data_IF_774527365116
#
_entry.id   IF_774527365116
#
_cell.length_a   1.000
_cell.length_b   1.000
_cell.length_c   1.000
_cell.angle_alpha   90.00
_cell.angle_beta   90.00
_cell.angle_gamma   90.00
#
_symmetry.space_group_name_H-M   'P 1'
#
loop_
_entity.id
_entity.type
_entity.pdbx_description
1 polymer ?
#
# COMPACT_ATOMS: atom_id res chain seq x y z
N UNK A 1 -32.68 -5.48 11.95
CA UNK A 1 -33.50 -6.51 11.72
C UNK A 1 -33.12 -6.94 13.40
N UNK A 2 -34.18 -7.62 13.62
CA UNK A 2 -34.00 -8.43 14.77
C UNK A 2 -33.40 -9.48 14.87
N UNK A 3 -32.28 -9.83 15.87
CA UNK A 3 -31.45 -10.32 15.72
C UNK A 3 -29.77 -9.62 15.52
N UNK A 4 -30.16 -8.61 14.72
CA UNK A 4 -28.90 -7.69 14.95
C UNK A 4 -28.65 -6.71 16.06
N UNK A 5 -27.19 -6.91 16.89
CA UNK A 5 -26.77 -6.16 17.70
C UNK A 5 -25.52 -5.63 17.72
N UNK A 6 -25.61 -4.45 17.57
CA UNK A 6 -24.19 -3.45 17.93
C UNK A 6 -23.49 -3.87 19.53
N UNK A 7 -22.16 -4.82 19.53
CA UNK A 7 -21.91 -5.10 21.21
C UNK A 7 -21.41 -3.83 21.56
N UNK A 8 -19.96 -3.56 20.46
CA UNK A 8 -19.65 -2.30 21.74
C UNK A 8 -18.85 -1.61 20.34
N UNK A 9 -17.88 -0.38 20.28
CA UNK A 9 -17.54 -0.04 19.67
C UNK A 9 -15.71 -0.45 19.95
N UNK A 10 -15.21 -0.43 18.64
CA UNK A 10 -13.58 -0.74 18.78
C UNK A 10 -12.79 0.55 18.20
N UNK A 11 -11.71 0.86 19.30
CA UNK A 11 -10.98 2.10 19.31
C UNK A 11 -9.78 1.56 18.82
N UNK A 12 -9.23 2.78 17.86
CA UNK A 12 -7.52 2.68 17.65
C UNK A 12 -6.93 3.61 17.74
N UNK A 13 -5.73 3.25 18.68
CA UNK A 13 -4.72 4.07 19.35
C UNK A 13 -5.48 4.74 20.69
N UNK A 14 -6.91 4.20 20.73
CA UNK A 14 -7.44 4.56 22.05
C UNK A 14 -8.59 5.64 22.11
N UNK A 15 -8.80 6.33 20.46
CA UNK A 15 -9.63 6.52 19.97
C UNK A 15 -10.85 6.26 19.47
N UNK A 16 -12.56 6.12 19.59
CA UNK A 16 -13.44 5.39 19.57
C UNK A 16 -13.85 5.99 17.78
N UNK A 17 -13.93 5.44 16.86
CA UNK A 17 -14.24 5.78 15.55
C UNK A 17 -15.65 5.09 15.36
N UNK A 18 -16.10 5.13 13.84
CA UNK A 18 -17.30 4.49 13.44
C UNK A 18 -17.15 2.69 13.37
N UNK A 19 -16.07 2.33 14.23
CA UNK A 19 -15.81 0.87 13.91
C UNK A 19 -16.00 0.03 14.89
N UNK A 20 -17.64 -1.08 14.90
CA UNK A 20 -17.64 -1.82 15.97
C UNK A 20 -17.74 -2.94 15.83
N UNK A 21 -18.27 -4.17 16.92
CA UNK A 21 -18.22 -5.43 16.81
C UNK A 21 -19.85 -5.60 16.53
N UNK A 22 -19.82 -6.26 16.00
CA UNK A 22 -21.45 -6.59 15.87
C UNK A 22 -21.91 -8.15 15.21
N UNK A 23 -22.80 -8.40 16.50
CA UNK A 23 -23.11 -10.00 16.29
C UNK A 23 -24.61 -9.96 15.07
N UNK A 24 -24.56 -11.03 14.66
CA UNK A 24 -26.03 -11.40 13.91
C UNK A 24 -26.55 -13.00 14.95
N UNK A 25 -27.33 -12.73 15.65
CA UNK A 25 -27.76 -13.72 15.99
C UNK A 25 -29.17 -14.18 15.95
N UNK A 26 -29.36 -15.28 15.24
CA UNK A 26 -30.80 -15.77 14.62
C UNK A 26 -31.23 -15.17 14.07
N UNK A 27 -30.40 -14.18 13.06
CA UNK A 27 -31.23 -12.94 11.88
C UNK A 27 -31.45 -13.61 10.37
N UNK A 28 -32.97 -13.48 10.54
CA UNK A 28 -33.65 -13.79 9.54
C UNK A 28 -33.70 -12.79 7.96
N UNK A 29 -33.65 -13.01 6.85
CA UNK A 29 -33.59 -12.28 5.42
C UNK A 29 -34.22 -12.76 4.75
N UNK A 30 -35.17 -12.13 3.90
CA UNK A 30 -35.82 -12.65 2.76
C UNK A 30 -34.71 -13.26 1.69
N UNK A 31 -34.97 -14.20 1.20
CA UNK A 31 -33.73 -14.58 0.35
C UNK A 31 -33.47 -13.69 -1.16
N UNK A 32 -34.74 -12.61 -1.18
CA UNK A 32 -34.41 -11.34 -2.43
C UNK A 32 -33.42 -11.04 -2.03
N UNK A 33 -32.55 -10.71 -0.80
CA UNK A 33 -31.49 -10.32 -0.27
C UNK A 33 -30.11 -10.86 -0.02
N UNK A 34 -29.66 -12.13 -1.17
CA UNK A 34 -29.00 -11.93 -1.84
C UNK A 34 -28.08 -11.68 -2.88
N UNK A 35 -27.18 -10.81 -2.50
CA UNK A 35 -26.45 -10.38 -3.44
C UNK A 35 -25.42 -11.59 -4.44
N UNK A 36 -26.21 -11.38 -5.76
CA UNK A 36 -25.63 -12.08 -6.83
C UNK A 36 -26.39 -13.64 -6.56
N UNK A 37 -25.75 -14.66 -6.73
CA UNK A 37 -25.33 -16.24 -6.29
C UNK A 37 -24.82 -17.02 -5.28
N UNK A 38 -25.45 -18.33 -4.76
CA UNK A 38 -24.83 -18.93 -3.91
C UNK A 38 -23.28 -19.12 -4.03
N UNK A 39 -22.59 -19.00 -3.12
CA UNK A 39 -20.99 -19.35 -3.41
C UNK A 39 -19.69 -18.34 -4.17
N UNK A 40 -20.63 -16.98 -4.53
CA UNK A 40 -20.31 -16.04 -5.45
C UNK A 40 -19.40 -14.91 -4.26
N UNK A 41 -19.77 -15.09 -3.17
CA UNK A 41 -18.87 -13.96 -1.76
C UNK A 41 -17.57 -13.61 -1.96
N UNK A 42 -16.70 -13.85 -2.44
CA UNK A 42 -15.40 -13.84 -2.55
C UNK A 42 -15.49 -12.58 -3.96
N UNK A 43 -16.22 -13.15 -5.07
CA UNK A 43 -16.28 -11.86 -6.09
C UNK A 43 -16.87 -10.74 -6.10
N UNK A 44 -17.87 -10.73 -5.12
CA UNK A 44 -18.35 -9.63 -5.39
C UNK A 44 -17.09 -9.17 -4.35
N UNK A 45 -16.48 -9.68 -2.79
CA UNK A 45 -16.09 -9.24 -2.00
C UNK A 45 -14.64 -8.00 -2.83
N UNK A 46 -13.35 -8.96 -4.09
CA UNK A 46 -12.62 -8.41 -4.93
C UNK A 46 -13.34 -7.38 -5.63
N UNK A 47 -14.17 -7.85 -6.47
CA UNK A 47 -14.93 -6.53 -7.27
C UNK A 47 -14.92 -5.32 -6.25
N UNK A 48 -15.38 -5.32 -5.48
CA UNK A 48 -15.37 -3.86 -4.58
C UNK A 48 -14.01 -3.58 -3.81
N UNK A 49 -13.10 -4.05 -3.15
CA UNK A 49 -12.14 -4.42 -2.27
C UNK A 49 -10.79 -3.47 -3.78
N UNK A 50 -10.91 -4.24 -5.07
CA UNK A 50 -9.97 -3.37 -5.75
C UNK A 50 -9.89 -1.90 -5.97
N UNK A 51 -11.00 -1.09 -6.61
CA UNK A 51 -11.58 0.43 -6.02
C UNK A 51 -11.39 0.93 -4.56
N UNK A 52 -11.60 0.17 -3.85
CA UNK A 52 -11.57 0.09 -2.19
C UNK A 52 -10.17 0.95 -1.89
N UNK A 53 -8.89 -0.45 -2.24
CA UNK A 53 -7.79 -0.22 -2.46
C UNK A 53 -6.85 0.67 -2.67
N UNK A 54 -7.63 1.15 -4.09
CA UNK A 54 -6.67 2.53 -4.66
C UNK A 54 -7.48 3.88 -4.50
N UNK A 55 -8.68 3.94 -4.02
CA UNK A 55 -9.21 4.90 -3.13
C UNK A 55 -8.36 5.42 -2.09
N UNK A 56 -8.30 4.03 -1.47
CA UNK A 56 -7.43 4.85 0.36
C UNK A 56 -6.18 5.35 -0.13
N UNK A 57 -5.55 4.97 -0.94
CA UNK A 57 -3.98 5.02 -1.78
C UNK A 57 -3.95 6.87 -2.04
N UNK A 58 -5.21 6.88 -2.82
CA UNK A 58 -5.19 8.28 -3.32
C UNK A 58 -5.53 9.50 -2.68
N UNK A 59 -5.90 9.09 -1.05
CA UNK A 59 -6.26 10.21 0.19
C UNK A 59 -4.99 10.02 0.91
N UNK A 60 -4.20 8.94 0.81
CA UNK A 60 -3.26 8.53 1.61
C UNK A 60 -1.85 9.70 0.75
N UNK A 61 -2.14 9.50 -0.36
CA UNK A 61 -1.07 10.58 -0.86
C UNK A 61 -1.77 12.17 -0.41
N UNK A 62 -2.79 12.25 -0.51
CA UNK A 62 -2.87 13.82 0.19
C UNK A 62 -2.87 13.54 1.79
N UNK A 63 -2.84 13.02 2.51
CA UNK A 63 -2.16 13.13 3.69
C UNK A 63 -0.62 13.39 3.67
N UNK A 64 -0.16 12.40 2.68
CA UNK A 64 1.68 12.62 2.88
C UNK A 64 1.78 14.01 2.17
N UNK A 65 1.64 14.81 1.32
CA UNK A 65 1.33 16.28 1.23
C UNK A 65 1.52 17.14 1.95
N UNK A 66 -0.15 16.67 2.89
CA UNK A 66 -0.10 17.67 3.76
C UNK A 66 1.08 17.68 5.57
N UNK A 67 0.99 15.93 5.16
CA UNK A 67 2.56 16.31 6.24
C UNK A 67 3.30 16.91 6.14
N UNK A 68 4.27 16.57 4.46
CA UNK A 68 5.46 17.16 3.74
C UNK A 68 5.15 18.91 4.05
N UNK A 69 4.06 19.34 3.49
CA UNK A 69 3.45 20.94 4.05
C UNK A 69 3.51 21.51 5.37
N UNK A 70 3.00 20.67 6.21
CA UNK A 70 3.57 20.96 7.63
C UNK A 70 5.17 21.20 8.26
N UNK A 71 5.77 19.86 7.47
CA UNK A 71 7.04 19.89 7.74
C UNK A 71 8.24 21.21 7.05
N UNK A 72 7.61 21.75 5.63
CA UNK A 72 8.12 22.87 5.52
C UNK A 72 7.00 24.46 6.10
N UNK A 73 6.39 24.37 6.74
CA UNK A 73 6.21 25.45 7.57
C UNK A 73 6.68 25.41 8.75
N UNK A 74 6.75 24.27 9.74
CA UNK A 74 7.59 24.52 10.57
C UNK A 74 8.83 25.02 10.66
N UNK A 75 9.62 24.22 9.63
CA UNK A 75 11.20 24.45 9.71
C UNK A 75 11.50 26.03 8.96
N UNK A 76 10.57 26.50 8.42
CA UNK A 76 10.78 27.43 7.88
C UNK A 76 10.12 29.10 9.20
N UNK A 77 9.64 28.42 9.85
CA UNK A 77 9.13 29.43 11.40
C UNK A 77 10.13 29.28 12.50
N UNK A 78 10.71 27.92 12.54
CA UNK A 78 11.25 27.25 13.91
C UNK A 78 13.07 27.69 13.90
N UNK A 79 13.75 28.66 14.73
CA UNK A 79 14.61 28.11 15.33
C UNK A 79 15.32 27.73 16.30
N UNK A 80 16.29 26.96 15.85
CA UNK A 80 16.87 25.80 17.06
C UNK A 80 17.83 25.96 16.87
N UNK A 81 19.07 25.92 17.85
CA UNK A 81 21.18 25.85 18.13
C UNK A 81 21.12 26.63 16.56
N UNK A 82 21.16 27.85 17.01
CA UNK A 82 21.46 28.98 16.03
C UNK A 82 20.92 29.64 14.87
N UNK A 83 20.22 28.94 14.37
CA UNK A 83 19.73 29.20 12.80
C UNK A 83 18.47 28.38 12.80
N UNK A 84 17.55 28.82 11.58
CA UNK A 84 16.23 28.16 11.52
C UNK A 84 16.58 26.59 10.81
N UNK A 85 15.88 25.89 11.54
CA UNK A 85 15.56 23.85 10.89
C UNK A 85 15.79 24.07 9.45
N UNK A 86 15.53 25.15 8.20
CA UNK A 86 15.35 25.27 7.29
C UNK A 86 16.80 25.30 7.08
N UNK A 87 17.61 25.57 7.56
CA UNK A 87 19.19 25.97 7.51
C UNK A 87 19.53 24.29 7.62
N UNK A 88 19.55 23.65 8.54
CA UNK A 88 19.81 22.26 8.91
C UNK A 88 20.11 21.27 7.69
N UNK A 89 21.26 20.61 7.30
CA UNK A 89 21.39 19.90 5.80
C UNK A 89 20.81 18.75 6.08
N UNK A 90 20.41 18.57 6.83
CA UNK A 90 19.75 16.79 7.28
C UNK A 90 18.19 16.99 7.20
N UNK A 91 17.96 18.07 7.42
CA UNK A 91 15.98 18.09 7.31
C UNK A 91 15.48 18.25 5.65
N UNK A 92 16.85 19.40 5.18
CA UNK A 92 16.52 19.47 3.75
C UNK A 92 16.70 18.29 2.32
N UNK A 93 17.79 17.55 3.02
CA UNK A 93 18.01 16.50 2.53
C UNK A 93 16.92 15.41 2.79
N UNK A 94 16.14 15.01 3.61
CA UNK A 94 15.37 14.42 3.88
C UNK A 94 13.80 14.44 3.45
N UNK A 95 13.50 15.80 3.47
CA UNK A 95 12.71 16.29 2.71
C UNK A 95 12.76 16.11 1.39
N UNK A 96 13.75 16.46 0.68
CA UNK A 96 14.05 15.90 -0.95
C UNK A 96 13.81 14.05 -1.17
N UNK A 97 14.40 13.58 0.11
CA UNK A 97 13.84 11.68 -0.23
C UNK A 97 12.78 11.42 -0.31
N UNK A 98 11.57 12.63 0.78
CA UNK A 98 10.10 12.11 0.89
C UNK A 98 9.11 12.66 -0.50
N UNK A 99 9.76 13.94 -0.85
CA UNK A 99 9.74 14.65 -2.42
C UNK A 99 9.50 13.46 -3.42
N UNK A 100 10.57 12.83 -3.25
CA UNK A 100 11.11 11.80 -4.43
C UNK A 100 9.86 10.68 -4.23
N UNK A 101 10.34 9.89 -3.19
CA UNK A 101 9.33 8.38 -2.40
C UNK A 101 7.87 9.23 -2.98
N UNK A 102 7.45 9.96 -2.58
CA UNK A 102 5.91 10.87 -2.55
C UNK A 102 5.19 10.61 -3.89
N UNK A 103 6.20 11.12 -4.88
CA UNK A 103 6.51 11.60 -6.26
C UNK A 103 6.14 10.39 -7.11
N UNK A 104 7.27 9.70 -6.60
CA UNK A 104 7.10 7.86 -7.31
C UNK A 104 5.51 6.97 -6.97
N UNK A 105 5.03 6.65 -5.75
CA UNK A 105 4.05 6.36 -4.99
C UNK A 105 2.81 7.33 -5.61
N UNK A 106 2.81 8.49 -6.12
CA UNK A 106 1.73 9.18 -6.71
C UNK A 106 1.95 8.73 -8.69
N UNK A 107 2.77 8.64 -9.16
CA UNK A 107 3.11 7.93 -10.25
C UNK A 107 2.64 6.30 -10.26
N UNK A 108 2.70 5.58 -8.99
CA UNK A 108 2.48 4.50 -9.13
C UNK A 108 0.85 4.26 -9.15
N UNK A 109 0.58 5.09 -8.26
CA UNK A 109 -1.38 5.21 -8.13
C UNK A 109 -1.51 5.51 -9.15
N UNK A 110 -1.22 6.97 -10.18
CA UNK A 110 -1.71 7.33 -11.65
C UNK A 110 -2.04 5.68 -13.08
N UNK A 111 -0.24 5.24 -12.63
CA UNK A 111 -0.54 3.88 -13.36
C UNK A 111 -0.96 2.97 -12.93
N UNK A 112 -1.53 2.76 -11.98
CA UNK A 112 -3.06 1.61 -11.10
C UNK A 112 -4.20 2.17 -11.61
N UNK A 113 -4.46 3.24 -11.96
CA UNK A 113 -5.94 4.19 -12.23
C UNK A 113 -6.07 3.84 -13.93
N UNK A 114 -4.78 4.40 -14.34
CA UNK A 114 -5.00 4.55 -15.85
C UNK A 114 -5.32 3.19 -16.09
N UNK A 115 -4.41 1.86 -15.91
CA UNK A 115 -4.87 0.25 -16.31
C UNK A 115 -5.68 0.27 -15.90
N UNK A 116 -6.65 0.18 -14.79
CA UNK A 116 -7.96 0.45 -14.22
C UNK A 116 -8.87 0.08 -15.11
N UNK A 117 -8.60 1.79 -15.51
CA UNK A 117 -9.83 2.68 -16.79
C UNK A 117 -9.52 1.90 -18.24
N UNK A 118 -8.29 1.43 -18.48
CA UNK A 118 -8.23 1.11 -19.95
C UNK A 118 -8.42 -0.43 -20.34
N UNK A 119 -8.01 -0.84 -18.80
CA UNK A 119 -7.88 -2.73 -19.11
C UNK A 119 -8.66 -3.37 -17.91
N UNK A 120 -9.33 -2.74 -16.89
CA UNK A 120 -9.77 -3.25 -16.14
C UNK A 120 -9.32 -3.90 -14.71
N UNK A 121 -10.34 -3.97 -13.97
CA UNK A 121 -9.64 -3.92 -12.82
C UNK A 121 -8.21 -4.74 -11.86
N UNK A 122 -8.94 -6.61 -13.33
CA UNK A 122 -7.90 -7.70 -13.35
C UNK A 122 -6.79 -7.10 -13.62
N UNK A 123 -6.66 -6.60 -14.62
CA UNK A 123 -5.12 -6.17 -15.73
C UNK A 123 -4.58 -5.02 -14.62
N UNK A 124 -5.21 -4.56 -13.66
CA UNK A 124 -4.70 -3.19 -12.78
C UNK A 124 -4.24 -4.10 -11.30
N UNK A 125 -4.47 -5.44 -10.93
CA UNK A 125 -4.28 -6.08 -9.61
C UNK A 125 -2.72 -6.12 -8.91
N UNK A 126 -1.29 -6.08 -10.08
CA UNK A 126 -0.59 -6.01 -9.74
C UNK A 126 -0.22 -4.79 -8.79
N UNK A 127 -0.45 -3.27 -9.99
CA UNK A 127 -0.26 -2.28 -9.51
C UNK A 127 -1.09 -2.09 -7.86
N UNK A 128 -2.07 -2.06 -8.16
CA UNK A 128 -3.40 -2.01 -7.06
C UNK A 128 -2.30 -2.02 -6.18
N UNK A 129 -1.84 -3.77 -5.79
CA UNK A 129 -1.46 -4.52 -5.09
C UNK A 129 0.23 -3.45 -4.21
N UNK A 130 0.87 -3.13 -5.16
CA UNK A 130 2.25 -2.38 -5.16
C UNK A 130 1.77 -1.20 -4.24
N UNK A 131 0.80 -0.48 -5.12
CA UNK A 131 0.74 0.92 -4.85
C UNK A 131 -0.27 0.85 -3.16
N UNK A 132 -0.85 -0.43 -2.80
CA UNK A 132 -1.41 -0.42 -1.48
C UNK A 132 -0.36 -0.93 -0.04
N UNK A 133 0.45 -0.97 -0.61
CA UNK A 133 1.87 -1.36 -0.03
C UNK A 133 2.92 0.14 0.56
N UNK A 134 3.25 0.54 -1.17
CA UNK A 134 3.82 1.41 -0.85
C UNK A 134 3.46 2.87 -0.21
N UNK A 135 1.79 3.39 -0.57
CA UNK A 135 1.28 4.36 -0.57
C UNK A 135 1.48 4.97 0.96
N UNK A 136 0.65 3.99 2.04
CA UNK A 136 1.02 4.09 3.26
C UNK A 136 2.00 4.02 4.10
N UNK A 137 3.11 3.18 3.63
CA UNK A 137 5.22 3.40 4.01
C UNK A 137 5.56 4.83 3.50
N UNK A 138 5.08 5.40 2.73
CA UNK A 138 5.70 6.82 2.47
C UNK A 138 5.19 7.84 3.11
N UNK A 139 4.03 7.65 3.45
CA UNK A 139 3.24 8.63 4.04
C UNK A 139 3.04 8.35 5.65
N UNK A 140 3.68 7.34 6.13
CA UNK A 140 3.89 7.24 7.43
C UNK A 140 5.48 7.54 7.63
N UNK A 141 6.27 7.60 7.29
CA UNK A 141 7.60 8.09 6.57
C UNK A 141 7.64 9.63 7.11
N UNK A 142 6.62 10.50 6.29
CA UNK A 142 6.49 11.88 6.48
C UNK A 142 5.82 12.06 7.50
N UNK A 143 4.94 11.24 8.01
CA UNK A 143 3.78 12.08 8.56
C UNK A 143 4.50 11.97 10.07
N UNK A 144 5.71 10.72 10.76
CA UNK A 144 6.29 10.73 11.69
C UNK A 144 7.53 11.87 11.72
N UNK A 145 8.29 11.59 10.33
CA UNK A 145 9.28 12.97 10.66
C UNK A 145 8.94 14.17 10.55
N UNK A 146 6.80 14.48 10.30
CA UNK A 146 6.70 15.71 10.61
C UNK A 146 6.28 16.00 11.84
N UNK A 147 5.99 14.87 12.55
CA UNK A 147 5.59 15.00 14.30
C UNK A 147 7.03 15.35 14.58
N UNK A 148 8.14 14.73 14.32
CA UNK A 148 9.36 14.54 14.95
C UNK A 148 10.19 16.16 14.78
N UNK A 149 9.95 16.80 13.88
CA UNK A 149 10.27 18.39 13.46
C UNK A 149 9.89 19.30 13.93
N UNK A 150 8.08 19.05 14.47
CA UNK A 150 7.32 19.47 15.68
C UNK A 150 7.81 19.73 16.77
N UNK A 151 8.55 18.73 17.34
CA UNK A 151 8.76 17.94 18.64
C UNK A 151 7.18 17.72 19.65
N UNK A 152 7.84 17.90 20.66
CA UNK A 152 6.17 18.14 21.74
C UNK A 152 5.06 18.18 20.77
N UNK A 153 5.65 19.49 20.08
CA UNK A 153 3.60 20.01 19.98
C UNK A 153 2.98 18.98 18.25
N UNK A 154 3.54 18.40 17.82
CA UNK A 154 3.15 17.75 16.76
C UNK A 154 2.68 16.12 17.48
N UNK A 155 3.27 16.05 18.61
CA UNK A 155 2.26 14.95 19.53
C UNK A 155 1.23 15.54 20.48
N UNK A 156 0.66 16.76 20.42
CA UNK A 156 -0.11 17.12 21.34
C UNK A 156 -1.39 17.68 20.74
N UNK A 157 -2.47 17.46 21.31
CA UNK A 157 -3.96 18.22 20.72
C UNK A 157 -4.12 19.42 19.65
N UNK A 158 -2.92 19.95 20.07
CA UNK A 158 -3.04 21.55 19.29
C UNK A 158 -2.18 20.81 17.56
N UNK A 159 -2.26 19.92 17.38
CA UNK A 159 -1.61 19.62 16.04
C UNK A 159 -2.68 18.34 15.60
N UNK A 160 -2.81 18.33 14.32
CA UNK A 160 -3.20 17.28 13.87
C UNK A 160 -2.46 16.38 13.22
N UNK A 161 -1.29 16.04 13.06
CA UNK A 161 -0.26 15.10 12.63
C UNK A 161 -0.46 13.82 13.28
N UNK A 162 -1.09 13.79 14.90
CA UNK A 162 -0.79 12.53 15.46
C UNK A 162 -2.10 11.55 14.55
N UNK A 163 -3.21 12.67 14.73
CA UNK A 163 -4.73 12.68 14.02
C UNK A 163 -4.34 11.58 12.57
N UNK A 164 -3.32 12.35 11.83
CA UNK A 164 -3.01 11.70 10.57
C UNK A 164 -2.05 10.29 10.62
N UNK A 165 -1.45 10.57 11.32
CA UNK A 165 -0.53 9.15 11.33
C UNK A 165 -0.98 8.17 11.85
N UNK A 166 -2.76 8.36 12.78
CA UNK A 166 -2.86 7.40 13.45
C UNK A 166 -4.20 6.90 11.96
N UNK A 167 -4.40 7.49 10.95
CA UNK A 167 -5.38 7.11 10.02
C UNK A 167 -4.95 6.57 9.01
N UNK A 168 -3.32 6.94 8.91
CA UNK A 168 -2.48 6.20 7.84
C UNK A 168 -2.25 5.09 8.61
N UNK A 169 -2.06 5.05 9.72
CA UNK A 169 -1.36 3.41 10.08
C UNK A 169 -2.30 2.42 9.91
N UNK A 170 -3.91 2.81 10.11
CA UNK A 170 -4.89 1.38 10.40
C UNK A 170 -4.84 1.17 8.51
N UNK A 171 -4.56 1.89 7.59
CA UNK A 171 -4.29 1.60 6.17
C UNK A 171 -3.69 0.45 5.85
N UNK A 172 -2.58 0.35 6.24
CA UNK A 172 -1.42 -1.08 6.56
C UNK A 172 -2.33 -2.70 6.83
N UNK A 173 -3.17 -2.24 7.35
CA UNK A 173 -4.12 -3.49 7.61
C UNK A 173 -5.52 -3.62 6.72
N UNK A 174 -6.31 -2.21 6.88
CA UNK A 174 -7.06 -2.30 6.24
C UNK A 174 -7.87 -2.86 4.67
N UNK A 175 -8.60 -3.39 4.26
CA UNK A 175 -8.27 -3.98 2.81
C UNK A 175 -7.18 -4.91 2.03
N UNK A 176 -6.04 -5.41 3.35
CA UNK A 176 -5.58 -6.69 3.51
C UNK A 176 -4.12 -5.95 3.70
N UNK A 177 -3.41 -6.59 4.55
CA UNK A 177 -2.24 -6.15 5.13
C UNK A 177 -1.26 -6.01 4.33
N UNK A 178 -0.27 -5.05 4.71
CA UNK A 178 1.25 -5.62 3.41
C UNK A 178 1.72 -6.98 3.20
N UNK A 179 1.78 -8.06 3.71
CA UNK A 179 2.29 -8.79 3.70
C UNK A 179 1.89 -9.99 2.53
N UNK A 180 0.41 -9.54 2.62
CA UNK A 180 -0.75 -10.22 1.74
C UNK A 180 -0.16 -9.43 0.18
N UNK A 181 -0.43 -8.56 0.24
CA UNK A 181 0.07 -7.93 -1.00
C UNK A 181 1.38 -8.42 -1.28
N UNK A 182 2.65 -7.91 -0.62
CA UNK A 182 3.78 -8.08 -1.06
C UNK A 182 3.92 -9.84 -1.48
N UNK A 183 2.95 -10.64 -1.10
CA UNK A 183 2.94 -12.28 -1.50
C UNK A 183 2.23 -12.37 -3.06
N UNK A 184 1.04 -11.68 -2.73
CA UNK A 184 0.89 -11.30 -4.22
C UNK A 184 1.59 -10.45 -5.59
N UNK A 185 2.06 -9.75 -5.39
CA UNK A 185 3.41 -9.12 -5.85
C UNK A 185 4.84 -10.41 -6.26
N UNK A 186 4.94 -10.68 -5.12
CA UNK A 186 5.94 -11.72 -5.27
C UNK A 186 5.75 -13.12 -6.27
N UNK A 187 4.09 -13.20 -6.03
CA UNK A 187 3.63 -14.43 -7.04
C UNK A 187 3.56 -14.21 -8.53
N UNK A 188 3.35 -13.17 -8.44
CA UNK A 188 3.16 -12.37 -10.19
C UNK A 188 4.25 -12.23 -10.27
N UNK A 189 5.59 -11.69 -10.41
CA UNK A 189 6.79 -11.68 -10.76
C UNK A 189 7.41 -13.06 -10.91
N UNK A 190 7.27 -13.95 -9.82
CA UNK A 190 7.78 -15.39 -10.23
C UNK A 190 6.78 -16.23 -11.28
N UNK A 191 6.11 -15.64 -11.82
CA UNK A 191 5.48 -16.53 -13.25
C UNK A 191 6.20 -15.36 -14.34
N UNK A 192 6.37 -14.69 -14.29
CA UNK A 192 7.48 -14.09 -15.41
C UNK A 192 8.22 -14.97 -16.15
N UNK A 193 8.17 -15.02 -17.59
CA UNK A 193 9.00 -15.91 -18.43
C UNK A 193 10.19 -14.89 -18.32
N UNK A 194 11.54 -15.38 -17.82
CA UNK A 194 13.13 -14.58 -17.94
C UNK A 194 13.16 -14.07 -19.35
N UNK A 195 13.41 -12.61 -19.87
CA UNK A 195 14.11 -12.45 -20.77
C UNK A 195 15.80 -13.08 -21.61
N UNK A 196 15.24 -12.63 -22.16
CA UNK A 196 17.16 -13.29 -23.18
C UNK A 196 18.02 -12.67 -22.54
N UNK A 197 17.76 -11.58 -22.50
CA UNK A 197 18.94 -10.61 -21.95
C UNK A 197 18.84 -11.09 -20.28
N UNK A 198 18.12 -11.47 -19.76
CA UNK A 198 18.58 -11.65 -18.05
C UNK A 198 18.83 -12.95 -18.44
N UNK A 199 18.85 -14.09 -19.51
CA UNK A 199 19.47 -15.16 -19.54
C UNK A 199 20.96 -15.00 -20.03
N UNK A 200 21.11 -14.15 -20.59
CA UNK A 200 22.68 -13.61 -21.00
C UNK A 200 23.63 -12.93 -19.81
N UNK A 201 22.91 -12.36 -19.01
CA UNK A 201 23.56 -11.13 -18.32
C UNK A 201 23.82 -12.55 -16.62
N UNK A 202 22.61 -13.78 -16.38
CA UNK A 202 22.67 -14.95 -15.44
C UNK A 202 23.87 -15.80 -15.72
N UNK A 203 24.31 -15.64 -17.36
CA UNK A 203 25.68 -16.35 -17.76
C UNK A 203 25.16 -18.23 -17.48
N UNK A 204 26.03 -18.65 -17.43
CA UNK A 204 25.99 -20.52 -17.75
C UNK A 204 27.26 -20.65 -16.44
N UNK A 205 27.07 -21.20 -15.31
CA UNK A 205 28.65 -22.12 -14.95
C UNK A 205 29.13 -23.53 -15.38
N UNK A 206 29.97 -22.93 -16.25
CA UNK A 206 30.88 -24.01 -16.67
C UNK A 206 31.48 -25.49 -15.86
N UNK A 207 31.24 -24.94 -14.66
CA UNK A 207 31.81 -25.76 -13.43
C UNK A 207 30.75 -26.59 -12.55
N UNK A 208 29.22 -26.24 -13.04
CA UNK A 208 27.99 -27.06 -12.51
C UNK A 208 27.92 -28.14 -13.86
N UNK A 209 28.14 -27.39 -15.30
CA UNK A 209 27.87 -28.61 -16.02
C UNK A 209 29.36 -29.57 -16.39
N UNK A 210 30.02 -29.17 -15.60
CA UNK A 210 31.40 -29.82 -15.71
C UNK A 210 31.56 -30.71 -14.52
N UNK A 211 30.82 -30.30 -12.67
CA UNK A 211 31.38 -31.64 -12.04
C UNK A 211 30.37 -32.09 -11.38
N UNK A 212 28.75 -31.34 -11.49
CA UNK A 212 27.40 -32.14 -11.34
C UNK A 212 26.82 -31.81 -9.90
N UNK A 213 28.07 -31.12 -9.45
CA UNK A 213 27.77 -31.03 -8.02
C UNK A 213 26.36 -29.97 -7.52
N UNK A 214 25.81 -29.33 -8.65
CA UNK A 214 24.63 -28.91 -7.83
C UNK A 214 23.73 -28.85 -9.25
N UNK A 215 22.48 -29.98 -8.53
CA UNK A 215 21.20 -30.38 -9.09
C UNK A 215 20.59 -28.59 -9.65
N UNK A 216 21.11 -28.29 -10.27
CA UNK A 216 20.26 -27.15 -11.13
C UNK A 216 19.45 -27.21 -11.71
N UNK A 217 18.09 -27.37 -11.00
CA UNK A 217 16.84 -27.31 -11.44
C UNK A 217 16.10 -26.37 -12.83
N UNK A 218 17.24 -27.10 -14.15
CA UNK A 218 17.16 -25.91 -15.42
C UNK A 218 15.47 -25.18 -15.01
N UNK A 219 15.64 -23.79 -15.01
CA UNK A 219 14.71 -23.11 -15.37
C UNK A 219 14.17 -23.82 -16.82
N UNK A 220 12.45 -24.08 -16.57
CA UNK A 220 12.08 -24.72 -18.07
C UNK A 220 12.34 -23.83 -18.91
N UNK A 221 13.36 -23.90 -20.49
CA UNK A 221 12.98 -22.61 -21.47
C UNK A 221 11.69 -22.80 -21.96
N UNK A 222 11.37 -21.35 -22.02
CA UNK A 222 10.15 -21.08 -21.81
C UNK A 222 9.47 -21.92 -23.81
N UNK A 223 8.09 -22.26 -23.81
CA UNK A 223 7.81 -22.98 -24.43
C UNK A 223 7.36 -21.66 -25.44
N UNK A 224 7.78 -21.87 -26.74
CA UNK A 224 7.69 -21.09 -27.87
C UNK A 224 6.19 -20.59 -28.04
N UNK A 225 5.67 -19.79 -28.37
CA UNK A 225 4.33 -19.18 -28.33
C UNK A 225 3.59 -19.70 -29.59
N UNK A 226 2.76 -20.94 -29.33
CA UNK A 226 2.03 -21.92 -30.01
C UNK A 226 1.58 -21.02 -31.50
N UNK A 227 2.16 -20.74 -32.22
CA UNK A 227 1.15 -19.90 -33.42
C UNK A 227 -0.26 -20.78 -33.56
N UNK A 228 -1.35 -19.66 -33.12
CA UNK A 228 -2.80 -20.29 -33.85
C UNK A 228 -2.53 -19.80 -35.09
N UNK A 229 -2.54 -20.66 -35.99
CA UNK A 229 -3.24 -20.55 -37.32
C UNK A 229 -4.56 -21.11 -36.87
#
# INVERSE_FOLDING_TARGET
>A
APGVSILRPLAVFGHEHDHAEIIFDQVRVPASYLLTEEGRGFEIAQGRLGPGRLHHCMRTIGQAETGLGAMVHRIKSRKAFGSLLAEKAQIVERMAEFRTELTAARQLCYLAAAVADEKGWKAAKAYVSMIKVLAPRVSLKILDEAIQVHGAHGLSQDSKLTDEYMDVRHVRMADGPDAVHLREVGKLELRRTPSALAVTISGVNSNVAKYGKFEATAVPAAAAPRSRL
#
